data_IF_048445963398
#
_entry.id   IF_048445963398
#
_cell.length_a   1.000
_cell.length_b   1.000
_cell.length_c   1.000
_cell.angle_alpha   90.00
_cell.angle_beta   90.00
_cell.angle_gamma   90.00
#
_symmetry.space_group_name_H-M   'P 1'
#
loop_
_entity.id
_entity.type
_entity.pdbx_description
1 polymer ?
#
# COMPACT_ATOMS: atom_id res chain seq x y z
N UNK A 1 1.77 74.67 -22.71
CA UNK A 1 2.56 73.35 -23.70
C UNK A 1 1.80 72.23 -22.95
N UNK A 2 1.08 71.62 -24.11
CA UNK A 2 0.31 70.26 -23.67
C UNK A 2 1.21 69.35 -24.99
N UNK A 3 1.33 67.96 -23.70
CA UNK A 3 2.43 66.61 -24.46
C UNK A 3 1.20 66.31 -24.54
N UNK A 4 1.21 65.47 -26.13
CA UNK A 4 0.47 64.98 -27.03
C UNK A 4 0.05 63.36 -25.80
N UNK A 5 -0.99 63.23 -25.84
CA UNK A 5 -2.00 61.72 -25.33
C UNK A 5 -1.46 60.71 -26.45
N UNK A 6 -0.28 60.00 -26.59
CA UNK A 6 -0.50 58.69 -27.59
C UNK A 6 0.85 57.85 -26.83
N UNK A 7 1.55 58.04 -25.71
CA UNK A 7 2.10 57.16 -24.98
C UNK A 7 2.11 56.05 -23.92
N UNK A 8 0.45 56.49 -23.51
CA UNK A 8 -0.18 55.53 -22.69
C UNK A 8 -1.03 54.30 -23.26
N UNK A 9 -0.56 53.76 -23.67
CA UNK A 9 -0.71 52.18 -23.61
C UNK A 9 -0.58 51.33 -22.91
N UNK A 10 -1.69 50.67 -21.96
CA UNK A 10 -1.22 49.87 -20.85
C UNK A 10 -0.73 48.47 -21.67
N UNK A 11 0.42 48.30 -21.48
CA UNK A 11 0.55 46.90 -22.38
C UNK A 11 -0.30 45.67 -21.56
N UNK A 12 -1.71 45.65 -22.00
CA UNK A 12 -2.89 44.55 -22.13
C UNK A 12 -2.24 43.24 -21.36
N UNK A 13 -1.84 43.13 -20.34
CA UNK A 13 -1.02 42.47 -19.42
C UNK A 13 -1.58 41.16 -19.58
N UNK A 14 -0.75 40.08 -19.97
CA UNK A 14 -0.60 38.71 -20.26
C UNK A 14 -1.20 37.42 -19.75
N UNK A 15 -2.24 37.75 -19.05
CA UNK A 15 -3.17 36.78 -18.35
C UNK A 15 -4.71 36.97 -18.84
N UNK A 16 -5.02 37.84 -19.93
CA UNK A 16 -5.84 37.31 -20.92
C UNK A 16 -5.58 36.07 -21.86
N UNK A 17 -4.34 35.08 -21.59
CA UNK A 17 -4.26 34.30 -22.23
C UNK A 17 -5.50 33.43 -21.87
N UNK A 18 -6.89 33.40 -22.09
CA UNK A 18 -7.78 32.49 -22.38
C UNK A 18 -7.40 31.84 -23.59
N UNK A 19 -6.53 31.51 -23.63
CA UNK A 19 -5.97 30.34 -25.15
C UNK A 19 -5.76 29.17 -24.82
N UNK A 20 -7.41 28.58 -24.18
CA UNK A 20 -8.06 26.97 -24.74
C UNK A 20 -6.61 26.42 -24.80
N UNK A 21 -6.11 25.74 -23.50
CA UNK A 21 -5.46 24.35 -23.10
C UNK A 21 -5.74 23.65 -24.16
N UNK A 22 -5.39 23.43 -25.13
CA UNK A 22 -6.33 22.36 -26.28
C UNK A 22 -5.65 20.84 -25.89
N UNK A 23 -6.53 20.89 -25.23
CA UNK A 23 -6.29 19.23 -24.81
C UNK A 23 -6.45 18.26 -26.02
N UNK A 24 -7.01 18.94 -26.64
CA UNK A 24 -7.09 17.97 -28.42
C UNK A 24 -5.76 17.94 -29.38
N UNK A 25 -4.64 18.50 -28.24
CA UNK A 25 -3.35 18.48 -29.00
C UNK A 25 -2.85 17.39 -27.54
N UNK A 26 -3.41 16.31 -26.91
CA UNK A 26 -2.67 15.39 -26.16
C UNK A 26 -3.25 14.32 -27.30
N UNK A 27 -1.51 13.99 -27.85
CA UNK A 27 -1.38 13.40 -28.82
C UNK A 27 -1.24 11.98 -28.07
N UNK A 28 -2.12 11.13 -27.74
CA UNK A 28 -1.60 9.69 -27.81
C UNK A 28 -0.71 8.94 -28.62
N UNK A 29 0.50 9.32 -27.76
CA UNK A 29 1.88 8.92 -28.56
C UNK A 29 1.83 7.66 -27.68
N UNK A 30 2.52 6.53 -28.52
CA UNK A 30 2.96 5.31 -28.06
C UNK A 30 3.69 5.71 -26.78
N UNK A 31 4.42 6.34 -26.78
CA UNK A 31 5.31 5.83 -25.32
C UNK A 31 4.66 6.62 -24.01
N UNK A 32 3.48 7.35 -23.97
CA UNK A 32 2.64 7.74 -23.37
C UNK A 32 1.49 6.24 -23.02
N UNK A 33 0.89 6.03 -24.10
CA UNK A 33 0.39 4.33 -23.73
C UNK A 33 1.22 3.60 -23.02
N UNK A 34 2.37 3.27 -23.35
CA UNK A 34 3.23 2.20 -22.85
C UNK A 34 3.51 2.88 -21.43
N UNK A 35 3.44 4.11 -21.02
CA UNK A 35 3.79 4.68 -19.23
C UNK A 35 2.46 4.26 -19.21
N UNK A 36 1.09 4.59 -19.73
CA UNK A 36 -0.21 4.08 -18.64
C UNK A 36 -0.11 2.46 -18.59
N UNK A 37 0.09 1.61 -19.77
CA UNK A 37 0.41 0.50 -19.76
C UNK A 37 1.55 -0.21 -18.54
N UNK A 38 2.22 0.28 -18.37
CA UNK A 38 3.41 0.28 -17.49
C UNK A 38 2.64 0.43 -15.93
N UNK A 39 2.19 1.70 -15.79
CA UNK A 39 1.72 2.05 -14.59
C UNK A 39 0.66 1.17 -14.08
N UNK A 40 -0.78 1.02 -14.91
CA UNK A 40 -1.24 -0.69 -14.54
C UNK A 40 -0.91 -1.83 -14.07
N UNK A 41 0.32 -2.08 -15.17
CA UNK A 41 0.89 -3.53 -14.76
C UNK A 41 1.15 -3.10 -13.02
N UNK A 42 2.26 -2.06 -12.43
CA UNK A 42 3.02 -1.90 -11.67
C UNK A 42 1.65 -1.91 -10.56
N UNK A 43 0.40 -1.26 -10.85
CA UNK A 43 -0.55 -1.31 -10.06
C UNK A 43 -1.02 -2.60 -9.51
N UNK A 44 -1.41 -3.52 -11.00
CA UNK A 44 -1.57 -4.66 -10.33
C UNK A 44 -0.36 -5.84 -10.09
N UNK A 45 0.32 -5.49 -10.29
CA UNK A 45 1.38 -6.05 -9.78
C UNK A 45 1.58 -5.76 -8.30
N UNK A 46 1.70 -4.69 -7.76
CA UNK A 46 1.37 -4.12 -6.13
C UNK A 46 0.17 -4.93 -5.43
N UNK A 47 -0.62 -4.83 -5.92
CA UNK A 47 -2.31 -5.23 -5.62
C UNK A 47 -2.08 -6.58 -5.76
N UNK A 48 -1.26 -7.77 -6.53
CA UNK A 48 -1.09 -9.12 -6.79
C UNK A 48 -0.27 -9.42 -5.49
N UNK A 49 0.94 -8.81 -5.53
CA UNK A 49 1.75 -8.75 -3.77
C UNK A 49 0.94 -8.72 -3.03
N UNK A 50 0.34 -7.66 -2.78
CA UNK A 50 -0.58 -7.45 -1.43
C UNK A 50 -1.64 -8.33 -0.75
N UNK A 51 -2.24 -8.61 -1.83
CA UNK A 51 -3.51 -9.06 -1.57
C UNK A 51 -3.81 -10.66 -2.17
N UNK A 52 -2.49 -10.87 -2.61
CA UNK A 52 -2.12 -12.32 -2.86
C UNK A 52 -1.20 -13.22 -1.52
N UNK A 53 -0.79 -12.54 -1.48
CA UNK A 53 0.31 -12.63 0.03
C UNK A 53 -0.45 -13.25 1.01
N UNK A 54 -1.34 -11.81 1.45
CA UNK A 54 -2.34 -12.45 2.73
C UNK A 54 -2.85 -13.64 2.77
N UNK A 55 -3.17 -14.08 1.75
CA UNK A 55 -3.64 -15.78 1.31
C UNK A 55 -3.14 -16.49 1.47
N UNK A 56 -1.56 -16.42 0.48
CA UNK A 56 -0.92 -17.85 0.38
C UNK A 56 0.19 -18.01 1.83
N UNK A 57 0.05 -16.95 2.42
CA UNK A 57 0.57 -16.76 3.67
C UNK A 57 -0.21 -17.46 5.13
N UNK A 58 -1.13 -17.64 4.84
CA UNK A 58 -2.55 -18.28 5.59
C UNK A 58 -2.27 -19.76 4.86
N UNK A 59 -2.28 -19.87 3.58
CA UNK A 59 -1.96 -21.40 3.42
C UNK A 59 -0.52 -22.14 3.84
N UNK A 60 0.40 -21.40 3.35
CA UNK A 60 1.60 -21.68 3.83
C UNK A 60 1.56 -21.88 5.37
N UNK A 61 1.06 -21.24 6.40
CA UNK A 61 1.40 -21.06 7.90
C UNK A 61 0.26 -22.28 8.30
N UNK A 62 -0.89 -22.48 8.13
CA UNK A 62 -1.79 -23.77 7.79
C UNK A 62 -0.76 -24.70 7.29
N UNK A 63 0.08 -25.09 6.50
CA UNK A 63 0.65 -26.58 6.03
C UNK A 63 2.13 -26.59 6.80
N UNK A 64 2.54 -25.56 7.36
CA UNK A 64 3.75 -25.51 8.49
C UNK A 64 3.06 -26.07 9.42
N UNK A 65 2.18 -25.45 10.20
CA UNK A 65 1.35 -26.02 11.32
C UNK A 65 1.00 -27.50 11.00
N UNK A 66 0.54 -27.67 9.94
CA UNK A 66 0.26 -29.06 10.09
C UNK A 66 1.37 -30.21 9.84
N UNK A 67 2.80 -29.67 9.07
CA UNK A 67 3.65 -30.48 9.48
C UNK A 67 4.84 -30.31 10.85
N UNK A 68 5.09 -29.29 11.32
CA UNK A 68 5.54 -29.28 12.30
C UNK A 68 4.48 -29.55 13.85
N UNK A 69 3.35 -29.42 13.50
CA UNK A 69 2.77 -29.68 14.81
C UNK A 69 2.06 -31.25 14.94
N UNK A 70 1.58 -31.65 13.90
CA UNK A 70 0.79 -32.38 13.75
C UNK A 70 1.36 -34.10 13.54
N UNK A 71 1.30 -35.00 15.04
CA UNK A 71 0.94 -35.93 15.32
C UNK A 71 -0.61 -36.02 15.57
N UNK A 72 -1.26 -35.17 16.28
CA UNK A 72 -2.56 -35.67 17.32
C UNK A 72 -3.55 -34.23 17.30
N UNK A 73 -3.59 -33.35 16.39
CA UNK A 73 -4.60 -32.52 16.48
C UNK A 73 -4.80 -31.53 15.34
N UNK A 74 -5.86 -30.42 14.84
CA UNK A 74 -6.63 -30.24 14.36
C UNK A 74 -6.41 -28.31 14.19
N UNK A 75 -5.26 -28.28 13.27
CA UNK A 75 -5.42 -26.50 13.18
C UNK A 75 -6.19 -25.61 11.89
N UNK A 76 -7.07 -24.86 12.35
CA UNK A 76 -7.27 -23.98 11.83
C UNK A 76 -6.87 -22.53 11.40
N UNK A 77 -6.22 -21.94 10.44
CA UNK A 77 -6.13 -20.37 10.65
C UNK A 77 -6.92 -19.56 9.07
N UNK A 78 -7.65 -18.77 10.08
CA UNK A 78 -8.85 -17.58 9.05
C UNK A 78 -8.08 -16.84 8.21
N UNK A 79 -7.37 -16.17 8.57
CA UNK A 79 -6.73 -15.40 7.53
C UNK A 79 -5.77 -14.32 8.85
N UNK A 80 -4.35 -14.35 7.75
CA UNK A 80 -3.17 -13.53 8.35
C UNK A 80 -3.25 -12.31 7.10
N UNK A 81 -2.66 -10.91 7.98
CA UNK A 81 -2.94 -9.87 6.69
C UNK A 81 -1.18 -9.33 7.35
N UNK A 82 -0.36 -9.44 6.31
CA UNK A 82 1.10 -8.63 6.29
C UNK A 82 1.10 -7.85 5.66
N UNK A 83 1.32 -6.51 6.16
CA UNK A 83 1.56 -4.66 5.84
C UNK A 83 3.20 -4.77 6.17
N UNK A 84 3.46 -4.71 4.43
CA UNK A 84 4.83 -4.77 4.23
C UNK A 84 5.46 -3.45 5.06
N UNK A 85 4.81 -2.22 4.38
CA UNK A 85 4.95 -1.15 4.49
C UNK A 85 4.83 -0.13 5.77
N UNK A 86 4.36 -0.91 6.60
CA UNK A 86 3.84 -0.79 7.89
C UNK A 86 4.57 -1.84 9.28
N UNK A 87 5.04 -2.95 8.49
CA UNK A 87 5.71 -4.03 9.61
C UNK A 87 5.03 -4.46 10.64
N UNK A 88 3.07 -4.25 9.84
CA UNK A 88 1.93 -4.93 10.94
C UNK A 88 1.35 -6.38 10.40
N UNK A 89 1.87 -7.12 11.26
CA UNK A 89 1.22 -8.57 10.92
C UNK A 89 0.09 -9.01 11.51
N UNK A 90 -1.19 -8.59 11.15
CA UNK A 90 -2.67 -9.13 11.55
C UNK A 90 -2.97 -10.11 11.01
N UNK A 91 -2.98 -11.18 12.92
CA UNK A 91 -3.35 -12.52 12.32
C UNK A 91 -5.02 -12.69 13.19
N UNK A 92 -6.13 -13.35 12.70
CA UNK A 92 -7.49 -13.37 12.47
C UNK A 92 -8.09 -14.52 12.53
N UNK A 93 -8.68 -15.21 13.62
CA UNK A 93 -9.36 -16.32 13.88
C UNK A 93 -8.41 -17.39 13.78
N UNK A 94 -7.44 -17.30 14.62
CA UNK A 94 -6.54 -18.66 14.39
C UNK A 94 -7.43 -19.72 15.47
N UNK A 95 -7.51 -20.78 15.23
CA UNK A 95 -8.32 -21.94 15.90
C UNK A 95 -7.09 -22.90 16.08
N UNK A 96 -6.60 -24.14 17.21
CA UNK A 96 -6.15 -25.17 17.18
C UNK A 96 -7.25 -25.71 18.24
N UNK A 97 -7.53 -26.69 17.35
CA UNK A 97 -8.54 -27.51 18.27
C UNK A 97 -7.43 -29.19 18.91
N UNK A 98 -7.34 -29.48 20.03
CA UNK A 98 -6.67 -30.84 20.26
C UNK A 98 -7.25 -31.74 21.18
N UNK A 99 -7.12 -32.94 21.15
CA UNK A 99 -7.87 -33.56 22.11
C UNK A 99 -8.31 -33.28 23.43
N UNK A 100 -7.29 -32.37 24.22
CA UNK A 100 -7.50 -32.33 25.45
C UNK A 100 -8.07 -30.57 25.66
N UNK A 101 -7.77 -29.69 24.54
CA UNK A 101 -8.09 -28.40 24.82
C UNK A 101 -7.81 -27.71 23.09
N UNK A 102 -8.70 -26.12 23.86
CA UNK A 102 -9.17 -25.68 22.27
C UNK A 102 -8.49 -24.52 22.71
N UNK A 103 -7.38 -24.10 21.73
CA UNK A 103 -7.40 -22.57 21.99
C UNK A 103 -7.71 -21.82 20.52
N UNK A 104 -8.45 -20.78 20.90
CA UNK A 104 -9.17 -19.79 19.80
C UNK A 104 -8.55 -18.41 19.98
N UNK A 105 -7.76 -17.76 19.35
CA UNK A 105 -7.83 -16.48 19.27
C UNK A 105 -8.07 -15.76 17.59
N UNK A 106 -8.77 -14.54 18.47
CA UNK A 106 -10.01 -13.98 17.56
C UNK A 106 -9.47 -12.94 17.06
N UNK A 107 -9.06 -11.97 17.51
CA UNK A 107 -7.64 -10.48 16.80
C UNK A 107 -6.67 -11.03 17.93
N UNK A 108 -5.60 -10.79 16.81
CA UNK A 108 -4.42 -10.30 17.05
C UNK A 108 -3.70 -9.51 16.24
N UNK A 109 -2.26 -9.03 16.59
CA UNK A 109 -1.25 -8.26 15.78
C UNK A 109 -0.59 -7.96 16.41
N UNK A 110 0.92 -8.05 15.61
CA UNK A 110 1.90 -7.92 15.51
C UNK A 110 2.69 -6.75 14.78
N UNK A 111 3.55 -5.89 15.45
CA UNK A 111 4.05 -4.71 14.81
C UNK A 111 5.52 -4.49 14.95
N UNK A 112 6.29 -4.18 13.77
CA UNK A 112 7.62 -5.08 13.66
C UNK A 112 8.07 -3.18 13.66
N UNK A 113 8.65 -2.37 14.16
CA UNK A 113 9.20 -0.89 14.22
C UNK A 113 10.80 -1.07 13.49
N UNK A 114 10.97 -1.96 12.63
CA UNK A 114 12.21 -1.80 12.07
C UNK A 114 12.85 -0.58 10.89
N UNK A 115 12.24 0.46 11.21
CA UNK A 115 12.84 1.65 10.93
C UNK A 115 13.48 2.84 11.68
N UNK A 116 12.63 1.91 12.92
CA UNK A 116 12.88 2.53 14.01
C UNK A 116 14.30 2.51 14.96
N UNK A 117 14.79 3.27 15.16
CA UNK A 117 16.30 2.87 15.96
C UNK A 117 15.96 2.81 17.25
N UNK A 118 16.49 1.47 18.17
CA UNK A 118 16.13 1.13 19.09
C UNK A 118 16.97 1.58 20.40
N UNK A 119 16.08 3.58 20.68
CA UNK A 119 16.18 4.26 21.90
C UNK A 119 15.84 3.19 22.45
N UNK A 120 17.28 3.13 23.87
CA UNK A 120 17.09 2.27 25.20
C UNK A 120 16.38 3.93 26.10
N UNK A 121 15.17 3.05 26.76
CA UNK A 121 14.84 3.63 27.76
C UNK A 121 15.81 3.44 28.22
N UNK A 122 16.54 4.56 29.55
CA UNK A 122 16.88 3.92 30.59
C UNK A 122 15.88 3.83 31.71
N UNK A 123 15.99 2.45 32.16
CA UNK A 123 15.56 1.81 33.12
C UNK A 123 16.30 2.05 34.22
N UNK A 124 16.02 3.53 34.87
CA UNK A 124 16.32 4.24 35.82
C UNK A 124 14.98 3.92 36.74
N UNK A 125 15.03 2.19 37.94
CA UNK A 125 14.72 2.04 38.87
C UNK A 125 15.78 2.55 39.95
#
# INVERSE_FOLDING_TARGET
MEVPLYELEPEAAHWNLTNRINLDNIKMDSNFAWLLCSLVSAMAWVIYITYYNARVIGFFITRLLNKLFIHTGYMQVGSITCNVLSGKIMFRNIAYVTHDYTIRIQDGWLIFRWWRSYVPKDVSE
#
